data_IF_470800202128
#
_entry.id   IF_470800202128
#
_cell.length_a   1.000
_cell.length_b   1.000
_cell.length_c   1.000
_cell.angle_alpha   90.00
_cell.angle_beta   90.00
_cell.angle_gamma   90.00
#
_symmetry.space_group_name_H-M   'P 1'
#
loop_
_entity.id
_entity.type
_entity.pdbx_description
1 polymer ?
#
# COMPACT_ATOMS: atom_id res chain seq x y z
N UNK A 1 -5.95 -4.63 -17.78
CA UNK A 1 -7.26 -5.45 -17.39
C UNK A 1 -6.40 -5.63 -15.91
N UNK A 2 -5.21 -5.68 -15.79
CA UNK A 2 -4.39 -5.77 -14.43
C UNK A 2 -4.34 -4.96 -13.54
N UNK A 3 -4.75 -3.86 -13.89
CA UNK A 3 -5.12 -2.13 -12.30
C UNK A 3 -6.10 -2.52 -12.18
N UNK A 4 -7.44 -2.91 -12.92
CA UNK A 4 -8.76 -3.07 -12.12
C UNK A 4 -8.99 -4.45 -12.02
N UNK A 5 -8.28 -5.05 -12.11
CA UNK A 5 -8.40 -6.95 -11.09
C UNK A 5 -7.53 -6.44 -9.47
N UNK A 6 -7.22 -5.31 -9.96
CA UNK A 6 -5.68 -5.08 -8.05
C UNK A 6 -6.48 -3.69 -7.57
N UNK A 7 -6.96 -2.95 -8.18
CA UNK A 7 -8.20 -1.69 -7.79
C UNK A 7 -9.29 -3.14 -7.11
N UNK A 8 -9.87 -3.93 -7.93
CA UNK A 8 -11.02 -4.36 -7.19
C UNK A 8 -10.44 -5.31 -5.93
N UNK A 9 -9.47 -5.59 -6.04
CA UNK A 9 -8.92 -6.66 -4.77
C UNK A 9 -8.34 -5.80 -3.50
N UNK A 10 -7.88 -4.51 -3.73
CA UNK A 10 -7.37 -3.99 -2.83
C UNK A 10 -8.79 -3.57 -1.98
N UNK A 11 -10.05 -2.79 -3.41
CA UNK A 11 -11.29 -2.07 -2.26
C UNK A 11 -11.61 -3.69 -1.73
N UNK A 12 -11.68 -4.80 -2.17
CA UNK A 12 -12.50 -5.80 -1.39
C UNK A 12 -11.57 -6.33 -0.08
N UNK A 13 -10.14 -5.90 -0.04
CA UNK A 13 -9.77 -5.84 0.70
C UNK A 13 -10.02 -4.94 1.79
N UNK A 14 -9.84 -3.69 1.35
CA UNK A 14 -9.92 -3.01 2.59
C UNK A 14 -11.66 -2.61 3.17
N UNK A 15 -13.16 -3.04 1.92
CA UNK A 15 -14.12 -3.15 2.98
C UNK A 15 -14.52 -4.15 3.25
N UNK A 16 -14.10 -5.33 4.00
CA UNK A 16 -14.03 -6.46 4.81
C UNK A 16 -13.15 -5.62 6.02
N UNK A 17 -11.80 -5.60 5.55
CA UNK A 17 -11.23 -4.90 7.40
C UNK A 17 -11.41 -4.00 7.70
N UNK A 18 -12.52 -3.08 7.01
CA UNK A 18 -12.74 -1.31 8.07
C UNK A 18 -13.42 -2.34 9.15
N UNK A 19 -14.10 -2.86 9.17
CA UNK A 19 -15.27 -3.21 10.68
C UNK A 19 -14.17 -3.65 11.95
N UNK A 20 -13.01 -3.94 11.34
CA UNK A 20 -11.93 -4.42 12.35
C UNK A 20 -11.16 -3.76 12.83
N UNK A 21 -10.93 -2.33 12.29
CA UNK A 21 -9.84 -1.45 12.21
C UNK A 21 -10.00 -0.78 13.22
N UNK A 22 -9.44 -0.69 14.84
CA UNK A 22 -9.60 0.47 15.59
C UNK A 22 -9.52 1.92 15.25
N UNK A 23 -9.71 2.42 14.61
CA UNK A 23 -9.63 3.90 13.92
C UNK A 23 -9.21 4.07 12.03
N UNK A 24 -9.75 5.54 12.26
CA UNK A 24 -9.84 6.13 10.34
C UNK A 24 -8.19 5.74 10.41
N UNK A 25 -7.21 5.92 10.42
CA UNK A 25 -6.10 6.24 10.73
C UNK A 25 -5.14 4.84 10.27
N UNK A 26 -6.20 3.75 10.46
CA UNK A 26 -5.60 2.19 9.95
C UNK A 26 -5.58 2.27 8.27
N UNK A 27 -7.43 2.31 8.25
CA UNK A 27 -7.86 2.32 6.64
C UNK A 27 -6.78 3.60 5.81
N UNK A 28 -6.76 4.37 6.16
CA UNK A 28 -5.72 5.22 5.35
C UNK A 28 -4.08 4.16 5.37
N UNK A 29 -3.39 3.91 5.94
CA UNK A 29 -2.56 3.46 6.71
C UNK A 29 -2.46 2.12 4.82
N UNK A 30 -3.24 1.49 5.64
CA UNK A 30 -3.38 0.24 4.37
C UNK A 30 -3.70 0.50 3.32
N UNK A 31 -4.51 1.92 3.25
CA UNK A 31 -5.01 2.11 1.57
C UNK A 31 -3.67 2.88 0.68
N UNK A 32 -2.26 3.35 1.43
CA UNK A 32 -1.12 3.94 1.10
C UNK A 32 -0.23 2.63 1.20
N UNK A 33 -0.32 1.17 1.86
CA UNK A 33 0.59 0.08 1.31
C UNK A 33 -0.26 -0.14 0.22
N UNK A 34 -1.39 -0.39 -0.16
CA UNK A 34 -2.04 -1.04 -1.23
C UNK A 34 -1.86 -0.58 -2.41
N UNK A 35 -1.70 1.37 -2.16
CA UNK A 35 -1.68 2.28 -3.34
C UNK A 35 -0.32 1.97 -3.86
N UNK A 36 0.95 1.73 -3.20
CA UNK A 36 2.30 1.68 -3.23
C UNK A 36 2.81 0.17 -3.88
N UNK A 37 1.66 -0.54 -2.68
CA UNK A 37 2.19 -2.24 -3.64
C UNK A 37 1.80 -2.35 -4.64
N UNK A 38 0.63 -2.24 -5.42
CA UNK A 38 -0.37 -2.00 -6.35
C UNK A 38 0.67 -0.63 -7.95
N UNK A 39 1.02 -0.14 -7.47
CA UNK A 39 1.54 0.53 -8.43
C UNK A 39 3.05 0.07 -8.57
N UNK A 40 3.90 -0.59 -7.97
CA UNK A 40 4.73 -0.92 -8.05
C UNK A 40 4.62 -2.51 -8.60
N UNK A 41 3.90 -3.33 -8.88
CA UNK A 41 3.90 -4.33 -9.39
C UNK A 41 2.86 -3.83 -10.51
N UNK A 42 2.22 -3.14 -10.89
CA UNK A 42 1.78 -2.51 -12.34
C UNK A 42 2.78 -2.27 -12.94
N UNK A 43 4.20 -1.58 -12.30
CA UNK A 43 5.01 -0.87 -12.95
C UNK A 43 6.25 -1.77 -13.29
N UNK A 44 6.20 -2.95 -13.13
CA UNK A 44 7.19 -4.57 -13.50
C UNK A 44 6.27 -4.91 -14.87
N UNK A 45 4.85 -4.69 -14.79
CA UNK A 45 4.38 -5.18 -15.93
C UNK A 45 3.69 -4.57 -17.16
N UNK A 46 4.84 -3.07 -16.79
CA UNK A 46 4.65 -1.82 -17.76
C UNK A 46 5.96 -2.13 -18.46
N UNK A 47 5.54 -2.24 -20.28
CA UNK A 47 6.60 -1.58 -21.16
C UNK A 47 7.14 -0.36 -21.55
N UNK A 48 6.30 0.57 -21.38
CA UNK A 48 6.42 1.90 -21.87
C UNK A 48 8.17 2.50 -21.14
N UNK A 49 8.58 3.53 -21.86
CA UNK A 49 9.40 4.40 -21.76
C UNK A 49 8.93 5.18 -20.37
N UNK A 50 9.75 5.22 -19.09
CA UNK A 50 9.42 5.83 -17.96
C UNK A 50 10.68 6.64 -17.48
N UNK A 51 10.72 7.33 -16.63
CA UNK A 51 11.82 7.97 -16.41
C UNK A 51 12.50 6.91 -15.23
N UNK A 52 13.51 6.42 -15.50
CA UNK A 52 14.60 5.56 -14.47
C UNK A 52 15.82 6.52 -13.96
N UNK A 53 15.36 6.14 -12.80
CA UNK A 53 16.55 6.32 -11.84
C UNK A 53 17.76 5.42 -11.53
N UNK A 54 18.71 5.44 -11.93
CA UNK A 54 19.72 4.08 -12.00
C UNK A 54 19.16 2.77 -13.00
N UNK A 55 18.97 1.41 -12.48
CA UNK A 55 18.45 0.45 -12.76
C UNK A 55 16.73 0.29 -12.39
N UNK A 56 16.20 1.27 -11.82
CA UNK A 56 15.02 1.17 -11.45
C UNK A 56 14.12 2.08 -12.26
N UNK A 57 13.12 2.25 -11.91
CA UNK A 57 12.02 3.39 -12.61
C UNK A 57 12.07 4.77 -11.52
N UNK A 58 11.86 5.66 -11.43
CA UNK A 58 11.45 6.60 -10.46
C UNK A 58 9.67 6.10 -9.61
N UNK A 59 9.14 5.71 -10.86
CA UNK A 59 7.98 5.07 -9.80
C UNK A 59 7.76 4.11 -9.15
N UNK A 60 9.03 3.37 -9.69
CA UNK A 60 9.10 2.41 -8.63
C UNK A 60 9.85 2.18 -7.11
N UNK A 61 10.62 3.37 -7.02
CA UNK A 61 10.80 3.87 -5.96
C UNK A 61 9.99 4.50 -5.07
N UNK A 62 9.12 5.52 -5.71
CA UNK A 62 7.98 6.32 -4.80
C UNK A 62 7.16 5.13 -4.56
N UNK A 63 6.74 4.23 -5.12
CA UNK A 63 5.64 3.35 -4.92
C UNK A 63 6.34 1.94 -3.79
N UNK A 64 7.49 1.50 -3.80
CA UNK A 64 8.50 0.97 -2.57
C UNK A 64 8.44 1.99 -1.15
N UNK A 65 8.57 3.17 -1.34
CA UNK A 65 8.87 4.26 -0.13
C UNK A 65 7.53 3.81 0.42
N UNK A 66 6.34 3.98 -0.39
CA UNK A 66 4.99 4.48 0.13
C UNK A 66 4.40 3.04 0.84
N UNK A 67 4.65 2.05 -0.20
CA UNK A 67 4.61 -0.10 0.54
C UNK A 67 5.39 0.61 1.85
N UNK A 68 6.56 0.60 1.99
CA UNK A 68 7.34 0.47 3.24
C UNK A 68 6.84 1.24 4.65
N UNK A 69 6.66 2.55 4.18
CA UNK A 69 6.55 3.72 5.16
C UNK A 69 5.25 3.11 5.82
N UNK A 70 4.04 3.25 4.58
CA UNK A 70 2.84 2.73 5.18
C UNK A 70 2.60 1.45 6.00
N UNK A 71 3.63 0.58 5.58
CA UNK A 71 3.36 -0.77 6.43
C UNK A 71 4.04 -0.93 7.40
N UNK A 72 5.46 -0.21 7.79
CA UNK A 72 5.99 0.23 9.10
C UNK A 72 5.25 1.09 10.43
N UNK A 73 4.41 2.29 9.57
CA UNK A 73 3.03 3.00 10.31
C UNK A 73 2.29 2.40 10.61
N UNK A 74 1.71 1.28 10.00
CA UNK A 74 0.46 0.31 9.79
C UNK A 74 0.45 -0.74 11.52
N UNK A 75 1.94 -1.13 11.20
CA UNK A 75 3.02 -1.85 12.25
C UNK A 75 2.66 -1.35 13.85
N UNK A 76 3.40 -0.31 13.54
CA UNK A 76 3.83 0.63 14.51
C UNK A 76 2.46 1.25 15.34
N UNK A 77 1.45 1.90 14.95
CA UNK A 77 0.20 1.99 14.98
C UNK A 77 -0.48 0.78 15.90
N UNK A 78 -0.29 -0.69 15.47
CA UNK A 78 -0.66 -1.72 15.58
C UNK A 78 -0.44 -2.01 17.41
N UNK A 79 1.19 -2.01 16.96
CA UNK A 79 1.77 -2.21 18.63
C UNK A 79 1.36 -1.38 19.52
N UNK A 80 1.24 0.42 19.19
CA UNK A 80 0.52 0.85 20.44
C UNK A 80 -0.92 1.02 20.53
N UNK A 81 -1.34 0.11 19.50
CA UNK A 81 -2.71 0.31 19.97
C UNK A 81 -2.79 -1.00 21.07
N UNK A 82 -2.37 -2.05 20.96
CA UNK A 82 -2.10 -3.26 21.75
C UNK A 82 -1.83 -3.24 23.04
N UNK A 83 -0.78 -2.52 23.18
CA UNK A 83 -0.04 -1.69 24.29
C UNK A 83 -1.45 -0.98 25.47
N UNK A 84 -1.96 0.21 24.51
CA UNK A 84 -3.28 0.98 25.50
C UNK A 84 -4.05 0.45 25.74
N UNK A 85 -4.35 -1.25 25.43
CA UNK A 85 -5.66 -2.12 26.25
C UNK A 85 -4.85 -3.30 26.59
N UNK A 86 -4.07 -3.24 27.15
CA UNK A 86 -3.23 -4.19 28.26
C UNK A 86 -3.19 -3.62 29.42
#
# INVERSE_FOLDING_TARGET
MLGVALSTVALAFLWTARRRWPGPGFSLLAGVVLVGSTGYLLELTRGDDTLYWGSWRAGQWLSLVMAVAGAGLLAWRWVRHRRAHR
#
